data_IF_180991836850
#
_entry.id   IF_180991836850
#
_cell.length_a   1.000
_cell.length_b   1.000
_cell.length_c   1.000
_cell.angle_alpha   90.00
_cell.angle_beta   90.00
_cell.angle_gamma   90.00
#
_symmetry.space_group_name_H-M   'P 1'
#
loop_
_entity.id
_entity.type
_entity.pdbx_description
1 polymer ?
#
# COMPACT_ATOMS: atom_id res chain seq x y z
N UNK A 1 1.59 -5.59 -21.44
CA UNK A 1 -0.27 -5.06 -21.24
C UNK A 1 -0.57 -3.95 -20.50
N UNK A 2 -0.75 -2.74 -20.41
CA UNK A 2 -0.76 -1.63 -19.34
C UNK A 2 -2.24 -1.98 -18.83
N UNK A 3 -2.82 -2.02 -17.39
CA UNK A 3 -3.47 -2.28 -17.03
C UNK A 3 -4.26 -0.83 -17.08
N UNK A 4 -5.51 -0.44 -18.20
CA UNK A 4 -5.93 0.20 -18.37
C UNK A 4 -7.05 0.65 -17.14
N UNK A 5 -6.60 1.17 -15.76
CA UNK A 5 -7.68 1.80 -14.91
C UNK A 5 -8.89 1.05 -14.92
N UNK A 6 -8.82 -0.01 -14.35
CA UNK A 6 -10.46 -0.17 -13.38
C UNK A 6 -10.72 0.94 -12.25
N UNK A 7 -11.88 1.82 -12.95
CA UNK A 7 -11.86 2.79 -11.72
C UNK A 7 -11.87 2.59 -10.44
N UNK A 8 -10.85 3.04 -9.34
CA UNK A 8 -10.98 2.27 -7.81
C UNK A 8 -12.18 2.92 -7.37
N UNK A 9 -13.18 2.03 -6.35
CA UNK A 9 -14.09 3.30 -5.99
C UNK A 9 -13.64 2.95 -4.39
N UNK A 10 -14.10 3.99 -3.84
CA UNK A 10 -14.21 4.17 -2.11
C UNK A 10 -15.00 2.97 -1.61
N UNK A 11 -14.88 2.23 -0.73
CA UNK A 11 -15.28 1.29 -0.20
C UNK A 11 -16.25 2.10 0.83
N UNK A 12 -16.18 3.10 1.54
CA UNK A 12 -16.65 3.99 2.47
C UNK A 12 -17.50 4.40 1.73
N UNK A 13 -17.17 5.92 0.62
CA UNK A 13 -18.07 6.71 0.42
C UNK A 13 -18.81 6.11 -1.20
N UNK A 14 -18.27 5.45 -1.80
CA UNK A 14 -18.57 5.11 -3.66
C UNK A 14 -18.15 5.58 -4.20
N UNK A 15 -16.94 7.56 -3.98
CA UNK A 15 -16.26 7.86 -5.06
C UNK A 15 -15.78 7.08 -5.53
N UNK A 16 -15.02 7.61 -6.82
CA UNK A 16 -14.39 7.29 -7.64
C UNK A 16 -12.86 7.82 -7.55
N UNK A 17 -13.06 9.07 -7.40
CA UNK A 17 -11.70 9.80 -6.78
C UNK A 17 -10.85 9.63 -5.60
N UNK A 18 -10.37 8.33 -6.26
CA UNK A 18 -9.46 7.47 -5.17
C UNK A 18 -8.18 7.21 -6.03
N UNK A 19 -6.81 7.37 -5.17
CA UNK A 19 -5.67 7.39 -5.80
C UNK A 19 -5.10 5.98 -5.28
N UNK A 20 -4.09 5.54 -6.04
CA UNK A 20 -3.54 4.33 -5.95
C UNK A 20 -2.14 4.45 -6.52
N UNK A 21 -1.01 3.56 -5.33
CA UNK A 21 0.01 3.65 -5.52
C UNK A 21 0.50 2.08 -5.03
N UNK A 22 1.13 1.63 -6.18
CA UNK A 22 1.95 0.24 -5.98
C UNK A 22 3.20 0.23 -5.88
N UNK A 23 3.60 -0.35 -4.60
CA UNK A 23 4.77 -0.61 -3.98
C UNK A 23 5.39 -1.92 -3.82
N UNK A 24 6.87 -1.90 -4.64
CA UNK A 24 7.52 -3.11 -4.30
C UNK A 24 8.52 -3.14 -3.58
N UNK A 25 8.46 -4.13 -2.26
CA UNK A 25 9.45 -3.91 -1.79
C UNK A 25 10.43 -4.72 -1.86
N UNK A 26 11.91 -5.15 -1.42
CA UNK A 26 12.72 -5.44 -1.70
C UNK A 26 13.17 -6.98 -1.88
N UNK A 27 12.20 -7.73 -0.88
CA UNK A 27 11.81 -8.96 0.06
C UNK A 27 10.41 -9.81 -1.75
N UNK A 28 10.43 -8.85 -2.52
CA UNK A 28 9.77 -9.18 -3.81
C UNK A 28 7.96 -8.87 -3.01
N UNK A 29 7.34 -8.80 -1.55
CA UNK A 29 6.04 -8.25 -1.69
C UNK A 29 5.61 -6.96 -1.87
N UNK A 30 4.67 -7.25 -2.94
CA UNK A 30 3.94 -6.17 -3.43
C UNK A 30 2.64 -5.25 -2.71
N UNK A 31 2.91 -4.20 -2.32
CA UNK A 31 1.63 -3.55 -1.71
C UNK A 31 1.35 -3.02 -2.53
N UNK A 32 -0.38 -2.06 -2.83
CA UNK A 32 -0.58 -1.44 -3.00
C UNK A 32 -1.57 -0.37 -1.99
N UNK A 33 -1.58 0.66 -1.85
CA UNK A 33 -1.92 1.73 -1.09
C UNK A 33 -3.03 2.73 -1.91
N UNK A 34 -4.07 2.83 -0.95
CA UNK A 34 -4.96 3.58 -1.55
C UNK A 34 -5.64 4.53 -0.82
N UNK A 35 -6.42 5.64 -0.87
CA UNK A 35 -6.62 7.15 -0.50
C UNK A 35 -7.57 7.70 -1.50
N UNK A 36 -8.73 7.77 -0.58
CA UNK A 36 -10.14 8.30 -1.15
C UNK A 36 -9.86 9.76 -0.97
N UNK A 37 -9.97 10.97 -2.01
CA UNK A 37 -9.72 12.45 -2.13
C UNK A 37 -11.26 13.33 -1.43
N UNK A 38 -12.62 12.62 -1.40
CA UNK A 38 -13.69 12.49 -0.78
C UNK A 38 -13.68 12.67 0.66
N UNK A 39 -13.25 11.35 1.38
CA UNK A 39 -13.80 11.02 2.53
C UNK A 39 -12.10 10.59 3.95
N UNK A 40 -11.01 10.78 2.79
CA UNK A 40 -9.79 10.38 3.37
C UNK A 40 -9.88 9.33 4.19
N UNK A 41 -10.75 8.42 3.46
CA UNK A 41 -10.35 6.93 4.29
C UNK A 41 -8.93 6.41 2.88
N UNK A 42 -8.24 5.55 3.80
CA UNK A 42 -6.51 4.95 3.41
C UNK A 42 -7.36 3.37 3.75
N UNK A 43 -6.55 2.54 2.81
CA UNK A 43 -6.18 1.29 3.02
C UNK A 43 -5.43 0.65 2.11
N UNK A 44 -4.92 -0.72 2.37
CA UNK A 44 -4.05 -1.43 1.78
C UNK A 44 -4.44 -2.69 1.27
N UNK A 45 -3.59 -2.91 -0.21
CA UNK A 45 -3.56 -4.10 -0.16
C UNK A 45 -2.18 -5.06 -0.26
N UNK A 46 -2.23 -6.38 0.21
CA UNK A 46 -1.06 -6.73 -0.17
C UNK A 46 -1.81 -8.07 -1.58
N UNK A 47 -0.73 -8.00 -2.37
CA UNK A 47 -0.66 -8.62 -3.71
C UNK A 47 -2.35 -9.31 -3.97
N UNK A 48 -2.98 -8.19 -4.12
CA UNK A 48 -4.98 -8.01 -4.08
C UNK A 48 -5.78 -8.23 -2.68
N UNK A 49 -5.25 -8.73 -1.76
CA UNK A 49 -6.06 -8.91 -0.36
C UNK A 49 -5.80 -8.05 0.17
N UNK A 50 -6.87 -7.57 0.92
CA UNK A 50 -6.78 -6.33 1.54
C UNK A 50 -5.90 -6.62 3.11
N UNK A 51 -5.34 -5.74 3.46
CA UNK A 51 -4.14 -5.81 4.64
C UNK A 51 -4.34 -4.53 5.69
N UNK A 52 -3.98 -5.09 6.52
CA UNK A 52 -4.10 -3.38 7.67
C UNK A 52 -3.09 -2.82 7.43
N UNK A 53 -2.74 -1.62 8.19
CA UNK A 53 -1.54 -0.54 7.91
C UNK A 53 -0.51 -1.49 8.84
N UNK A 54 -0.51 -1.87 10.33
CA UNK A 54 0.22 -2.47 11.08
C UNK A 54 0.75 -3.24 10.37
N UNK A 55 0.44 -4.00 9.48
CA UNK A 55 1.36 -5.32 8.79
C UNK A 55 2.28 -4.88 7.92
N UNK A 56 1.40 -3.88 7.06
CA UNK A 56 2.09 -3.41 6.26
C UNK A 56 3.51 -2.49 6.70
N UNK A 57 3.46 -1.99 7.87
CA UNK A 57 4.28 -1.48 8.75
C UNK A 57 5.68 -2.21 8.80
N UNK A 58 5.10 -3.49 9.46
CA UNK A 58 6.12 -4.72 9.83
C UNK A 58 6.88 -5.52 8.23
N UNK A 59 6.25 -5.00 7.26
CA UNK A 59 6.47 -5.64 6.02
C UNK A 59 8.07 -4.67 5.68
N UNK A 60 7.25 -3.19 5.63
CA UNK A 60 8.57 -2.24 5.71
C UNK A 60 9.52 -2.40 6.62
N UNK A 61 9.23 -2.57 7.56
CA UNK A 61 10.54 -3.04 8.83
C UNK A 61 11.17 -3.61 7.89
N UNK A 62 10.84 -5.08 7.83
CA UNK A 62 11.73 -6.41 7.65
C UNK A 62 12.25 -5.74 6.65
N UNK A 63 12.03 -5.39 5.12
CA UNK A 63 12.37 -4.92 3.64
C UNK A 63 13.94 -3.96 4.51
N UNK A 64 13.84 -3.11 5.63
CA UNK A 64 14.98 -2.19 6.31
C UNK A 64 15.82 -3.71 6.33
N UNK A 65 16.18 -4.79 6.81
CA UNK A 65 17.02 -5.49 6.95
C UNK A 65 18.58 -5.43 6.15
N UNK A 66 19.61 -4.65 6.56
CA UNK A 66 20.47 -4.59 7.81
C UNK A 66 21.24 -3.38 7.23
N UNK A 67 22.33 -3.26 7.96
CA UNK A 67 22.07 -2.70 9.72
C UNK A 67 21.69 -0.65 10.12
N UNK A 68 21.61 -0.63 10.64
CA UNK A 68 21.84 0.91 11.17
C UNK A 68 23.05 0.15 12.06
N UNK A 69 24.16 1.25 11.87
CA UNK A 69 25.72 1.27 11.96
C UNK A 69 26.17 1.28 13.49
N UNK A 70 26.81 0.96 14.07
CA UNK A 70 27.51 0.93 15.22
C UNK A 70 27.46 2.56 15.74
N UNK A 71 26.96 2.35 17.28
CA UNK A 71 27.60 3.46 17.81
C UNK A 71 29.08 3.06 18.76
N UNK A 72 30.02 3.43 18.93
CA UNK A 72 30.95 3.37 19.66
C UNK A 72 32.22 4.33 20.82
#
# INVERSE_FOLDING_TARGET
>A
MAERGRALVCPRCGSKNVININLSLEHGERVAFYSCHQCDKRWWHKDGAPVDLPDVLEMARRDKGRPAGTEA
#
